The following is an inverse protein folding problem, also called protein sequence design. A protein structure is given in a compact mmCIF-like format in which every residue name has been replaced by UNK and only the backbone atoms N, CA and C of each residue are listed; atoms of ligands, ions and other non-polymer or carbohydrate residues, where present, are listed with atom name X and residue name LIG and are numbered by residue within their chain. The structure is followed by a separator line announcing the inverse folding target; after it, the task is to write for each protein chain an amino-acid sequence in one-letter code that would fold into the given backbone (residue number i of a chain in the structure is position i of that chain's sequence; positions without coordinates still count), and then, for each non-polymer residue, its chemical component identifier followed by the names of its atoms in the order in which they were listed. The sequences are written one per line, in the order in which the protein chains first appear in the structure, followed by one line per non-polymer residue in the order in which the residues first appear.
data_IF_841635593278
#
_entry.id   IF_841635593278
#
_cell.length_a   1.000
_cell.length_b   1.000
_cell.length_c   1.000
_cell.angle_alpha   90.00
_cell.angle_beta   90.00
_cell.angle_gamma   90.00
#
_symmetry.space_group_name_H-M   'P 1'
#
loop_
_entity.id
_entity.type
_entity.pdbx_description
1 polymer ?
#
# COMPACT_ATOMS: atom_id res chain seq x y z
N UNK A 1 0.68 -18.79 6.46
CA UNK A 1 0.01 -17.29 6.10
C UNK A 1 0.49 -16.29 6.43
N UNK A 2 0.41 -15.26 5.87
CA UNK A 2 1.24 -13.71 6.25
C UNK A 2 -0.19 -13.15 7.42
N UNK A 3 0.96 -12.73 8.56
CA UNK A 3 0.14 -12.34 9.45
C UNK A 3 -0.56 -11.04 9.06
N UNK A 4 -2.18 -10.85 8.83
CA UNK A 4 -3.22 -10.42 8.50
C UNK A 4 -2.74 -8.61 8.76
N UNK A 5 -1.62 -8.32 9.86
CA UNK A 5 -1.69 -7.91 10.60
C UNK A 5 -0.41 -6.41 9.82
N UNK A 6 0.12 -7.13 8.84
CA UNK A 6 1.45 -6.18 8.30
C UNK A 6 0.94 -6.62 6.62
N UNK A 7 1.49 -4.85 6.33
CA UNK A 7 1.63 -5.39 4.96
C UNK A 7 2.86 -5.13 4.13
N UNK A 8 2.97 -6.52 3.44
CA UNK A 8 4.10 -6.72 3.04
C UNK A 8 5.13 -5.39 2.15
N UNK A 9 6.26 -4.83 3.05
CA UNK A 9 6.72 -4.06 2.39
C UNK A 9 7.35 -3.96 0.77
N UNK A 10 7.08 -5.26 0.67
CA UNK A 10 7.15 -5.49 -1.30
C UNK A 10 5.72 -6.53 -1.46
N UNK A 11 4.80 -6.24 -2.95
CA UNK A 11 4.09 -6.89 -3.45
C UNK A 11 4.95 -7.48 -4.32
N UNK A 12 5.31 -9.00 -4.54
CA UNK A 12 6.03 -9.35 -5.71
C UNK A 12 4.76 -10.76 -6.08
N UNK A 13 3.88 -9.93 -6.34
CA UNK A 13 2.41 -10.96 -6.79
C UNK A 13 1.94 -10.04 -8.35
N UNK A 14 1.03 -10.66 -9.36
CA UNK A 14 0.99 -10.00 -10.38
C UNK A 14 -0.46 -8.85 -9.97
N UNK A 15 -1.17 -9.12 -8.77
CA UNK A 15 -1.23 -7.87 -8.08
C UNK A 15 -1.33 -8.28 -6.53
N UNK A 16 -2.30 -6.95 -5.61
CA UNK A 16 -2.51 -7.12 -4.50
C UNK A 16 -3.63 -6.49 -4.31
N UNK A 17 -4.16 -7.36 -3.32
CA UNK A 17 -5.49 -6.29 -2.68
C UNK A 17 -5.60 -5.30 -1.71
N UNK A 18 -5.71 -4.03 -1.56
CA UNK A 18 -5.42 -3.53 -0.29
C UNK A 18 -6.84 -2.59 -0.25
N UNK A 19 -7.55 -2.61 1.32
CA UNK A 19 -8.35 -1.76 1.55
C UNK A 19 -8.52 -0.19 1.09
N UNK A 20 -9.56 0.22 0.93
CA UNK A 20 -9.70 1.89 0.32
C UNK A 20 -9.12 3.16 1.05
N UNK A 21 -9.10 2.62 2.62
CA UNK A 21 -8.74 3.92 2.88
C UNK A 21 -6.93 4.05 2.83
N UNK A 22 -6.63 2.91 2.49
CA UNK A 22 -5.29 2.86 2.63
C UNK A 22 -4.48 3.13 1.13
N UNK A 23 -5.23 2.68 0.02
CA UNK A 23 -5.12 3.04 -1.24
C UNK A 23 -5.34 4.54 -0.83
N UNK A 24 -6.39 5.88 -0.74
CA UNK A 24 -6.38 6.93 -0.53
C UNK A 24 -4.92 8.04 0.34
N UNK A 25 -4.77 7.14 0.62
CA UNK A 25 -3.51 7.52 2.05
C UNK A 25 -1.99 7.26 1.00
N UNK A 26 -2.30 6.24 0.14
CA UNK A 26 -0.92 6.16 -0.84
C UNK A 26 -1.00 7.54 -1.60
N UNK A 27 -1.85 7.27 -2.47
CA UNK A 27 -2.20 8.44 -3.71
C UNK A 27 -2.17 9.81 -2.98
N UNK A 28 -2.57 9.84 -1.86
CA UNK A 28 -2.52 11.15 -1.08
C UNK A 28 -1.07 11.42 -0.72
N UNK A 29 -0.54 10.80 -0.06
CA UNK A 29 0.96 10.84 0.10
C UNK A 29 1.79 10.79 -1.11
N UNK A 30 1.45 10.15 -2.33
CA UNK A 30 2.44 10.68 -3.60
C UNK A 30 1.77 11.95 -4.26
N UNK A 31 0.62 11.98 -4.06
CA UNK A 31 0.43 13.41 -4.87
C UNK A 31 1.01 14.84 -4.44
N UNK A 32 1.19 14.79 -2.60
CA UNK A 32 2.21 15.37 -1.96
C UNK A 32 3.73 15.35 -2.30
N UNK A 33 4.17 14.82 -3.33
CA UNK A 33 5.67 14.52 -3.13
C UNK A 33 6.40 14.10 -2.31
N UNK A 34 5.36 13.74 -1.78
CA UNK A 34 6.47 13.34 -0.30
C UNK A 34 7.04 11.98 -0.42
N UNK A 35 7.36 11.41 -1.12
CA UNK A 35 8.26 10.36 -1.28
C UNK A 35 9.93 10.26 -2.33
N UNK A 36 10.42 10.61 -1.60
CA UNK A 36 11.88 11.10 -2.28
C UNK A 36 12.48 9.31 -2.34
#
# INVERSE_FOLDING_TARGET
EWPEDKYPPWAHGPGYVISHDIADLVVRKHKKRRLK
#
